data_IF_712662506007
#
_entry.id   IF_712662506007
#
_cell.length_a   1.000
_cell.length_b   1.000
_cell.length_c   1.000
_cell.angle_alpha   90.00
_cell.angle_beta   90.00
_cell.angle_gamma   90.00
#
_symmetry.space_group_name_H-M   'P 1'
#
loop_
_entity.id
_entity.type
_entity.pdbx_description
1 polymer ?
#
# COMPACT_ATOMS: atom_id res chain seq x y z
N UNK A 1 4.40 -4.67 11.97
CA UNK A 1 4.70 -3.31 11.99
C UNK A 1 5.73 -2.17 11.21
N UNK A 2 4.80 -1.26 10.86
CA UNK A 2 5.06 -0.33 9.30
C UNK A 2 4.75 0.66 10.46
N UNK A 3 5.96 1.63 10.52
CA UNK A 3 6.57 2.94 11.30
C UNK A 3 6.58 4.26 9.63
N UNK A 4 5.05 4.87 9.79
CA UNK A 4 5.37 5.89 9.35
C UNK A 4 5.79 7.17 9.87
N UNK A 5 7.03 7.78 9.18
CA UNK A 5 7.54 8.36 9.54
C UNK A 5 7.46 10.04 8.47
N UNK A 6 6.99 11.34 9.46
CA UNK A 6 7.39 12.56 8.41
C UNK A 6 7.31 13.38 9.08
N UNK A 7 7.98 14.67 8.97
CA UNK A 7 8.55 15.70 10.14
C UNK A 7 7.86 16.04 11.11
N UNK A 8 6.77 16.33 11.54
CA UNK A 8 5.88 16.24 12.43
C UNK A 8 4.97 15.42 12.84
N UNK A 9 5.02 13.83 12.43
CA UNK A 9 4.24 13.04 12.39
C UNK A 9 4.49 11.51 12.27
N UNK A 10 4.66 11.03 13.63
CA UNK A 10 4.87 9.63 13.68
C UNK A 10 3.89 8.16 14.06
N UNK A 11 3.63 7.28 13.32
CA UNK A 11 2.24 6.78 13.57
C UNK A 11 3.18 5.24 13.42
N UNK A 12 3.21 4.21 14.21
CA UNK A 12 3.22 2.86 13.94
C UNK A 12 1.95 2.03 13.58
N UNK A 13 1.81 1.11 12.50
CA UNK A 13 0.49 0.35 12.02
C UNK A 13 0.83 -0.92 11.94
N UNK A 14 0.51 -2.26 11.83
CA UNK A 14 0.30 -2.98 11.95
C UNK A 14 0.06 -3.65 10.53
N UNK A 15 -0.90 -3.21 9.99
CA UNK A 15 -0.95 -3.08 8.52
C UNK A 15 -0.08 -2.60 7.54
N UNK A 16 0.50 -3.21 6.37
CA UNK A 16 1.16 -2.03 5.02
C UNK A 16 0.02 -1.65 4.52
N UNK A 17 -0.80 -1.76 4.33
CA UNK A 17 -2.19 -1.19 3.41
C UNK A 17 -2.35 0.29 3.97
N UNK A 18 -2.70 0.25 5.80
CA UNK A 18 -2.86 1.36 6.11
C UNK A 18 -1.93 2.26 6.63
N UNK A 19 -0.40 1.62 6.59
CA UNK A 19 0.61 2.87 6.81
C UNK A 19 0.75 3.71 5.73
N UNK A 20 0.20 2.73 3.89
CA UNK A 20 0.60 3.22 2.61
C UNK A 20 -0.03 4.83 2.52
N UNK A 21 -1.89 4.15 2.73
CA UNK A 21 -3.11 4.98 3.09
C UNK A 21 -2.46 6.03 3.97
N UNK A 22 -2.49 6.14 4.77
CA UNK A 22 -1.41 7.05 5.75
C UNK A 22 -0.69 8.05 4.91
N UNK A 23 0.65 7.65 4.57
CA UNK A 23 1.71 8.26 4.08
C UNK A 23 1.03 8.91 2.75
N UNK A 24 0.12 8.58 1.69
CA UNK A 24 -0.63 8.85 0.77
C UNK A 24 -1.43 10.24 1.29
N UNK A 25 -2.51 10.03 2.24
CA UNK A 25 -2.87 10.92 2.79
C UNK A 25 -1.98 12.27 3.75
N UNK A 26 -0.72 11.96 3.50
CA UNK A 26 0.08 13.25 3.73
C UNK A 26 0.77 13.80 2.94
N UNK A 27 0.97 12.71 1.33
CA UNK A 27 1.37 13.76 0.40
C UNK A 27 0.92 15.11 0.21
N UNK A 28 -0.64 15.15 0.19
CA UNK A 28 -0.94 17.11 -0.43
C UNK A 28 -0.52 17.94 1.01
N UNK A 29 -0.17 17.15 2.12
CA UNK A 29 0.08 18.08 3.51
C UNK A 29 1.58 18.29 3.39
N UNK A 30 2.24 17.53 2.60
CA UNK A 30 3.65 17.98 2.50
C UNK A 30 4.49 18.89 2.12
N UNK A 31 5.42 19.41 2.68
CA UNK A 31 5.92 20.47 2.31
C UNK A 31 7.09 20.43 1.48
N UNK A 32 7.67 21.51 0.87
CA UNK A 32 8.41 20.69 -0.34
C UNK A 32 9.92 20.21 0.01
N UNK A 33 10.22 20.86 1.42
CA UNK A 33 11.45 20.39 2.14
C UNK A 33 11.00 19.17 2.85
N UNK A 34 9.69 18.49 2.74
CA UNK A 34 9.37 17.66 3.73
C UNK A 34 9.32 15.65 3.00
N UNK A 35 9.89 14.73 3.84
CA UNK A 35 9.55 13.19 3.21
C UNK A 35 8.96 12.94 3.92
N UNK A 36 8.58 12.04 3.67
CA UNK A 36 7.37 10.89 4.26
C UNK A 36 7.90 9.67 3.74
N UNK A 37 8.69 8.75 5.10
CA UNK A 37 9.35 7.16 4.64
C UNK A 37 8.50 6.65 5.75
N UNK A 38 8.72 5.28 5.15
CA UNK A 38 7.72 4.19 5.93
C UNK A 38 9.01 2.94 5.87
N UNK A 39 8.97 2.83 7.60
CA UNK A 39 9.89 1.89 8.11
C UNK A 39 9.47 0.44 8.01
N UNK A 40 10.00 -1.08 8.05
CA UNK A 40 9.40 -2.10 8.51
C UNK A 40 10.11 -2.81 9.18
N UNK A 41 9.89 -2.30 10.46
CA UNK A 41 10.55 -3.59 11.77
C UNK A 41 12.25 -2.73 11.79
N UNK A 42 12.31 -1.51 10.79
CA UNK A 42 13.55 -0.90 11.41
C UNK A 42 14.10 -0.14 10.19
N UNK A 43 13.87 -1.10 9.00
CA UNK A 43 14.79 -0.99 7.67
C UNK A 43 13.27 0.36 6.75
N UNK A 44 13.89 1.07 6.22
CA UNK A 44 13.46 1.59 4.68
C UNK A 44 13.05 1.24 4.03
N UNK A 45 11.36 1.03 3.67
CA UNK A 45 10.57 0.05 2.86
C UNK A 45 10.24 1.08 1.47
N UNK A 46 9.87 2.11 2.18
CA UNK A 46 9.18 3.41 0.92
C UNK A 46 9.72 4.71 1.74
N UNK A 47 9.59 5.60 0.74
CA UNK A 47 10.03 7.22 0.44
C UNK A 47 9.61 7.70 -0.16
N UNK A 48 9.30 8.68 -0.01
CA UNK A 48 8.00 9.93 -0.81
C UNK A 48 8.54 11.33 -0.38
N UNK A 49 9.43 12.18 -0.85
CA UNK A 49 9.86 13.61 -1.13
C UNK A 49 9.26 14.29 -2.53
N UNK A 50 8.53 15.71 -1.77
CA UNK A 50 8.16 16.34 -3.04
C UNK A 50 9.00 16.47 -3.82
N UNK A 51 10.31 16.99 -3.31
CA UNK A 51 11.36 17.31 -4.90
C UNK A 51 11.49 16.22 -5.49
N UNK A 52 11.15 15.14 -5.15
CA UNK A 52 11.21 13.57 -6.21
C UNK A 52 9.88 13.67 -6.93
N UNK A 53 9.92 13.29 -8.00
CA UNK A 53 9.24 12.88 -8.64
C UNK A 53 8.20 11.76 -8.77
N UNK A 54 8.62 10.62 -8.07
CA UNK A 54 8.20 9.67 -7.53
C UNK A 54 8.45 9.02 -6.17
N UNK A 55 7.78 8.66 -5.80
CA UNK A 55 8.19 6.90 -4.52
C UNK A 55 9.28 6.66 -4.66
N UNK A 56 10.16 6.23 -3.80
CA UNK A 56 11.29 5.57 -3.88
C UNK A 56 10.65 3.92 -3.15
N UNK A 57 10.81 3.14 -3.57
CA UNK A 57 11.05 1.57 -2.89
C UNK A 57 12.44 1.87 -2.42
N UNK A 58 12.41 1.24 -1.13
CA UNK A 58 13.82 0.93 -0.73
C UNK A 58 14.20 -0.65 -0.48
N UNK A 59 15.32 -1.05 -1.13
CA UNK A 59 15.89 -2.17 -0.33
C UNK A 59 15.58 -3.38 -1.82
N UNK A 60 16.18 -4.46 -1.94
CA UNK A 60 15.89 -5.47 -2.88
C UNK A 60 14.75 -6.34 -2.83
N UNK A 61 13.61 -6.18 -3.63
CA UNK A 61 12.45 -7.52 -3.59
C UNK A 61 11.56 -6.56 -2.58
N UNK A 62 11.62 -5.39 -2.06
CA UNK A 62 11.15 -4.76 -1.52
C UNK A 62 9.32 -4.72 -2.01
N UNK A 63 9.44 -3.85 -2.94
CA UNK A 63 8.26 -3.99 -3.95
C UNK A 63 7.20 -5.24 -3.83
N UNK A 64 8.16 -5.97 -4.32
CA UNK A 64 7.37 -7.23 -4.69
C UNK A 64 6.98 -8.06 -3.11
N UNK A 65 7.42 -7.82 -1.89
CA UNK A 65 7.19 -8.02 -0.39
C UNK A 65 6.03 -7.54 -0.13
N UNK A 66 5.46 -6.43 -0.87
CA UNK A 66 4.40 -5.02 0.02
C UNK A 66 3.69 -6.00 -0.63
N UNK A 67 3.58 -6.06 -2.24
CA UNK A 67 2.61 -6.55 -2.82
C UNK A 67 2.10 -7.71 -2.78
N UNK A 68 2.95 -8.63 -2.13
CA UNK A 68 2.51 -9.98 -1.92
C UNK A 68 1.17 -9.30 -0.49
N UNK A 69 1.91 -8.32 0.29
CA UNK A 69 1.70 -8.48 1.66
C UNK A 69 -0.36 -7.99 1.44
N UNK A 70 -0.20 -6.62 0.82
CA UNK A 70 -1.34 -6.16 0.18
C UNK A 70 -2.26 -6.92 -0.58
N UNK A 71 -2.09 -8.23 -1.27
CA UNK A 71 -2.91 -9.20 -2.12
C UNK A 71 -3.17 -9.96 -0.85
N UNK A 72 -2.63 -10.23 0.49
CA UNK A 72 -2.72 -11.60 1.20
C UNK A 72 -3.79 -10.89 2.49
N UNK A 73 -3.53 -9.53 2.48
CA UNK A 73 -4.30 -8.70 3.35
C UNK A 73 -6.25 -7.87 2.81
N UNK A 74 -6.10 -7.94 1.02
CA UNK A 74 -7.35 -7.58 0.36
C UNK A 74 -7.87 -8.72 -0.13
N UNK A 75 -6.91 -10.10 0.05
CA UNK A 75 -7.96 -11.19 -0.31
C UNK A 75 -8.47 -11.85 0.86
N UNK A 76 -8.52 -11.15 2.11
CA UNK A 76 -9.59 -12.06 3.55
C UNK A 76 -10.44 -11.10 2.89
N UNK A 77 -11.48 -10.66 1.73
CA UNK A 77 -12.81 -10.98 1.78
C UNK A 77 -12.91 -12.13 0.90
N UNK A 78 -13.82 -13.00 1.75
CA UNK A 78 -14.22 -13.98 0.86
C UNK A 78 -14.97 -13.39 -0.12
N UNK A 79 -14.90 -13.90 -1.72
CA UNK A 79 -16.30 -13.39 -2.54
C UNK A 79 -17.36 -14.38 -2.10
N UNK A 80 -17.87 -13.73 -1.45
CA UNK A 80 -19.64 -13.43 -1.17
C UNK A 80 -20.07 -13.55 -2.37
N UNK A 81 -20.22 -14.90 -2.86
CA UNK A 81 -21.01 -15.06 -3.76
C UNK A 81 -20.70 -14.16 -5.05
N UNK A 82 -20.10 -15.52 -6.40
CA UNK A 82 -20.84 -15.21 -7.29
C UNK A 82 -19.36 -16.86 -8.23
N UNK A 83 -19.30 -17.42 -7.86
CA UNK A 83 -18.83 -18.63 -7.84
C UNK A 83 -20.30 -19.61 -9.20
N UNK A 84 -21.26 -19.44 -9.86
CA UNK A 84 -21.71 -20.41 -9.91
C UNK A 84 -21.40 -20.12 -11.72
N UNK A 85 -20.58 -21.14 -12.60
CA UNK A 85 -20.77 -22.26 -13.13
C UNK A 85 -21.04 -21.40 -14.73
N UNK A 86 -20.71 -22.03 -15.27
CA UNK A 86 -21.14 -21.45 -17.08
C UNK A 86 -22.67 -22.66 -16.68
N UNK A 87 -23.69 -21.98 -17.59
CA UNK A 87 -24.38 -22.84 -18.51
C UNK A 87 -24.57 -22.01 -20.06
N UNK A 88 -23.86 -22.25 -21.29
CA UNK A 88 -25.03 -22.68 -22.47
C UNK A 88 -25.69 -21.36 -22.93
N UNK A 89 -25.06 -20.56 -24.24
CA UNK A 89 -26.13 -19.93 -24.93
C UNK A 89 -26.95 -20.92 -25.58
N UNK A 90 -28.35 -20.43 -25.42
CA UNK A 90 -29.65 -20.61 -25.83
C UNK A 90 -30.57 -19.65 -26.28
N UNK A 91 -30.42 -19.30 -27.90
CA UNK A 91 -31.03 -18.82 -28.40
C UNK A 91 -32.99 -19.57 -28.49
N UNK A 92 -33.03 -18.63 -28.80
CA UNK A 92 -34.86 -18.70 -29.60
C UNK A 92 -35.49 -17.19 -29.37
N UNK A 93 -35.38 -17.08 -30.32
CA UNK A 93 -36.75 -16.84 -32.15
C UNK A 93 -37.92 -16.05 -31.87
#
# INVERSE_FOLDING_TARGET
MFKVRAKKFQQEYELWTEALERAKALIPKCGWFEEIQILEKGDLVWAYSRGYKYPRFIGPGTYDRLARRFALENTETPPSSAATTAEGPTTEA
#
